data_IF_969015567963
#
_entry.id   IF_969015567963
#
_cell.length_a   1.000
_cell.length_b   1.000
_cell.length_c   1.000
_cell.angle_alpha   90.00
_cell.angle_beta   90.00
_cell.angle_gamma   90.00
#
_symmetry.space_group_name_H-M   'P 1'
#
loop_
_entity.id
_entity.type
_entity.pdbx_description
1 polymer ?
#
# COMPACT_ATOMS: atom_id res chain seq x y z
N UNK A 1 -1.21 -16.41 1.84
CA UNK A 1 -2.27 -15.06 2.53
C UNK A 1 -3.41 -15.11 1.90
N UNK A 2 -3.10 -14.69 0.80
CA UNK A 2 -4.61 -14.13 -0.21
C UNK A 2 -5.57 -15.56 -0.08
N UNK A 3 -5.22 -16.10 -0.60
CA UNK A 3 -6.18 -17.93 -0.59
C UNK A 3 -6.62 -18.14 0.93
N UNK A 4 -6.00 -18.24 1.63
CA UNK A 4 -6.97 -18.14 3.50
C UNK A 4 -7.61 -16.98 3.74
N UNK A 5 -7.34 -15.03 3.19
CA UNK A 5 -8.30 -14.84 3.41
C UNK A 5 -9.74 -14.58 2.34
N UNK A 6 -9.59 -15.32 1.10
CA UNK A 6 -11.02 -15.81 0.40
C UNK A 6 -11.25 -17.13 0.87
N UNK A 7 -10.63 -17.51 1.70
CA UNK A 7 -11.29 -18.88 2.17
C UNK A 7 -12.10 -18.54 3.32
N UNK A 8 -11.84 -17.42 4.05
CA UNK A 8 -12.71 -16.81 5.28
C UNK A 8 -13.42 -15.51 4.63
N UNK A 9 -13.45 -15.60 3.59
CA UNK A 9 -14.51 -13.99 3.19
C UNK A 9 -14.05 -12.64 3.64
N UNK A 10 -12.65 -12.92 3.90
CA UNK A 10 -12.61 -11.14 4.10
C UNK A 10 -11.62 -10.65 3.55
N UNK A 11 -11.01 -9.58 3.56
CA UNK A 11 -10.31 -8.70 3.03
C UNK A 11 -9.09 -9.27 3.55
N UNK A 12 -8.00 -8.90 2.13
CA UNK A 12 -6.51 -9.44 2.76
C UNK A 12 -6.35 -8.98 4.08
N UNK A 13 -6.39 -7.44 4.30
CA UNK A 13 -6.23 -6.49 5.38
C UNK A 13 -7.20 -6.51 6.75
N UNK A 14 -7.84 -7.37 6.45
CA UNK A 14 -8.59 -8.28 7.46
C UNK A 14 -8.50 -9.20 8.42
N UNK A 15 -7.63 -9.82 7.32
CA UNK A 15 -7.00 -11.18 7.92
C UNK A 15 -6.07 -10.56 9.42
N UNK A 16 -6.39 -11.49 10.54
CA UNK A 16 -6.10 -11.47 11.47
C UNK A 16 -4.41 -11.69 11.61
N UNK A 17 -3.69 -11.71 12.58
CA UNK A 17 -2.56 -12.04 13.13
C UNK A 17 -1.99 -14.04 13.18
N UNK A 18 -3.19 -14.04 13.38
CA UNK A 18 -3.14 -15.27 13.90
C UNK A 18 -3.23 -16.20 12.98
N UNK A 19 -4.27 -15.55 11.82
CA UNK A 19 -4.14 -16.33 10.66
C UNK A 19 -2.98 -16.21 9.32
N UNK A 20 -2.41 -14.89 9.69
CA UNK A 20 -1.03 -14.61 9.14
C UNK A 20 -0.03 -15.84 9.77
N UNK A 21 0.39 -15.89 10.87
CA UNK A 21 1.01 -16.87 11.75
C UNK A 21 1.05 -18.12 11.16
N UNK A 22 -0.29 -18.80 11.07
CA UNK A 22 -0.94 -20.21 10.69
C UNK A 22 -0.25 -19.98 9.15
N UNK A 23 0.08 -18.77 8.56
CA UNK A 23 1.21 -19.38 7.20
C UNK A 23 2.20 -19.25 7.61
N UNK A 24 3.36 -18.50 8.01
CA UNK A 24 4.35 -18.88 8.87
C UNK A 24 5.02 -17.54 9.65
N UNK A 25 4.96 -18.06 11.16
CA UNK A 25 5.50 -17.65 12.33
C UNK A 25 6.50 -16.40 11.88
N UNK A 26 6.98 -16.03 10.70
CA UNK A 26 7.59 -14.55 10.56
C UNK A 26 6.46 -13.58 10.36
N UNK A 27 5.46 -13.44 10.60
CA UNK A 27 4.61 -12.56 10.61
C UNK A 27 4.41 -11.86 11.90
N UNK A 28 4.65 -10.75 11.82
CA UNK A 28 4.58 -9.80 13.65
C UNK A 28 3.55 -8.80 13.16
N UNK A 29 3.25 -8.06 14.16
CA UNK A 29 1.85 -7.17 14.11
C UNK A 29 2.20 -6.05 13.29
N UNK A 30 2.97 -5.66 12.88
CA UNK A 30 3.77 -4.59 11.89
C UNK A 30 3.27 -4.95 10.41
N UNK A 31 2.61 -6.16 9.91
CA UNK A 31 1.89 -6.98 8.82
C UNK A 31 1.15 -6.08 8.54
N UNK A 32 0.00 -5.53 9.51
CA UNK A 32 -1.41 -4.60 9.32
C UNK A 32 -0.91 -3.23 8.74
N UNK A 33 0.64 -2.56 9.13
CA UNK A 33 1.01 -1.11 8.75
C UNK A 33 1.02 -1.29 7.06
N UNK A 34 1.34 -2.47 6.26
CA UNK A 34 1.56 -3.00 4.89
C UNK A 34 0.23 -2.27 4.17
N UNK A 35 -0.95 -2.73 5.52
CA UNK A 35 -2.55 -2.50 4.10
C UNK A 35 -2.77 -0.60 4.36
N UNK A 36 -1.81 -0.25 4.56
CA UNK A 36 -2.25 1.36 4.58
C UNK A 36 -1.88 1.53 3.22
N UNK A 37 -3.05 1.99 2.62
CA UNK A 37 -3.04 2.77 1.45
C UNK A 37 -2.32 3.74 0.98
N UNK A 38 -2.67 4.87 1.84
CA UNK A 38 -2.00 6.42 1.77
C UNK A 38 -0.51 6.00 1.79
N UNK A 39 -0.10 5.50 2.60
CA UNK A 39 1.45 5.10 3.15
C UNK A 39 1.95 4.14 1.83
N UNK A 40 1.21 3.44 1.42
CA UNK A 40 1.99 2.84 0.00
C UNK A 40 2.02 3.41 -0.91
N UNK A 41 1.07 4.86 -1.45
CA UNK A 41 0.83 5.51 -1.77
C UNK A 41 2.32 6.63 -2.01
N UNK A 42 2.22 7.16 -0.74
CA UNK A 42 3.43 8.16 -0.55
C UNK A 42 4.77 7.48 -0.28
N UNK A 43 4.72 6.20 -0.40
CA UNK A 43 6.14 5.36 -0.41
C UNK A 43 7.03 5.61 -1.88
N UNK A 44 5.71 5.72 -2.79
CA UNK A 44 6.57 5.76 -4.27
C UNK A 44 6.98 6.82 -4.30
N UNK A 45 7.81 7.56 -3.72
CA UNK A 45 8.16 9.14 -3.93
C UNK A 45 9.42 9.18 -4.90
N UNK A 46 9.27 8.68 -5.98
CA UNK A 46 9.82 9.24 -7.19
C UNK A 46 9.80 10.22 -8.32
N UNK A 47 10.43 10.56 -9.17
CA UNK A 47 9.67 11.41 -10.03
C UNK A 47 9.13 10.52 -10.92
N UNK A 48 7.75 10.55 -11.51
CA UNK A 48 6.71 9.85 -12.00
C UNK A 48 5.85 9.08 -10.93
N UNK A 49 6.45 9.19 -10.10
CA UNK A 49 5.85 8.30 -8.80
C UNK A 49 4.48 9.00 -8.18
N UNK A 50 3.64 8.01 -8.20
CA UNK A 50 1.88 8.81 -7.55
C UNK A 50 1.92 9.27 -6.13
N UNK A 51 2.99 9.68 -5.21
CA UNK A 51 2.80 10.06 -4.43
C UNK A 51 2.41 11.77 -4.82
N UNK A 52 1.80 12.15 -3.49
CA UNK A 52 1.30 13.72 -3.51
C UNK A 52 2.16 14.13 -3.95
N UNK A 53 3.51 14.57 -3.84
CA UNK A 53 4.57 15.05 -4.14
C UNK A 53 4.97 15.25 -5.45
N UNK A 54 5.50 13.77 -6.06
CA UNK A 54 5.34 13.68 -7.54
C UNK A 54 4.45 13.97 -8.39
N UNK A 55 3.21 13.73 -8.09
CA UNK A 55 2.05 13.81 -9.10
C UNK A 55 1.97 16.00 -8.65
N UNK A 56 1.96 16.50 -7.78
CA UNK A 56 2.37 17.91 -7.45
C UNK A 56 3.01 18.38 -8.85
N UNK A 57 4.21 18.20 -8.06
CA UNK A 57 5.80 18.38 -9.29
C UNK A 57 5.12 18.36 -11.24
N UNK A 58 4.74 17.40 -11.46
CA UNK A 58 4.07 17.40 -12.43
C UNK A 58 2.77 17.79 -13.02
N UNK A 59 2.14 18.12 -12.22
CA UNK A 59 0.93 19.40 -12.23
C UNK A 59 1.72 20.87 -12.55
N UNK A 60 2.68 21.24 -11.58
CA UNK A 60 3.58 22.32 -11.80
C UNK A 60 4.36 22.62 -13.15
N UNK A 61 4.89 21.75 -13.18
CA UNK A 61 6.17 21.29 -14.73
C UNK A 61 4.76 21.75 -16.12
N UNK A 62 3.51 20.56 -15.85
CA UNK A 62 2.71 20.77 -16.83
C UNK A 62 2.16 22.16 -17.01
N UNK A 63 1.68 22.89 -16.03
CA UNK A 63 0.99 24.26 -16.16
C UNK A 63 2.07 25.28 -16.86
N UNK A 64 4.01 25.28 -16.50
CA UNK A 64 4.69 25.71 -16.92
C UNK A 64 5.12 25.59 -18.33
N UNK A 65 4.64 24.17 -18.63
CA UNK A 65 4.84 23.64 -20.55
C UNK A 65 3.53 23.87 -20.99
N UNK A 66 2.24 24.10 -20.42
CA UNK A 66 1.30 24.76 -21.41
C UNK A 66 0.82 26.45 -21.34
N UNK A 67 1.57 26.78 -20.64
CA UNK A 67 0.65 28.43 -20.27
C UNK A 67 2.38 28.87 -21.03
#
# INVERSE_FOLDING_TARGET
>A
AVKRAESLDVPLSELSLAEFQAISSEFGEDVAAVFDFEQSVERRDVYGGPSRRAVQEQIEELRTHLM
#
